data_IF_536090646352
#
_entry.id   IF_536090646352
#
_cell.length_a   1.000
_cell.length_b   1.000
_cell.length_c   1.000
_cell.angle_alpha   90.00
_cell.angle_beta   90.00
_cell.angle_gamma   90.00
#
_symmetry.space_group_name_H-M   'P 1'
#
loop_
_entity.id
_entity.type
_entity.pdbx_description
1 polymer ?
2 non-polymer ?
3 non-polymer ?
4 non-polymer ?
5 water ?
#
# COMPACT_ATOMS: atom_id res chain seq x y z
N UNK A 1 -20.96 -1.14 0.39
CA UNK A 1 -20.31 0.18 0.34
C UNK A 1 -21.00 1.06 -0.71
N UNK A 2 -21.16 2.32 -0.34
CA UNK A 2 -21.43 3.44 -1.27
C UNK A 2 -20.34 3.48 -2.36
N UNK A 3 -20.67 3.95 -3.58
CA UNK A 3 -19.65 4.25 -4.58
C UNK A 3 -18.49 5.11 -4.04
N UNK A 4 -18.86 6.19 -3.37
CA UNK A 4 -17.88 7.15 -2.80
C UNK A 4 -16.93 6.42 -1.83
N UNK A 5 -17.48 5.60 -0.94
CA UNK A 5 -16.64 4.87 0.03
C UNK A 5 -15.74 3.88 -0.73
N UNK A 6 -16.32 3.22 -1.73
CA UNK A 6 -15.55 2.25 -2.54
C UNK A 6 -14.35 2.95 -3.18
N UNK A 7 -14.63 4.09 -3.79
CA UNK A 7 -13.60 4.89 -4.51
C UNK A 7 -12.50 5.28 -3.51
N UNK A 8 -12.94 5.81 -2.38
CA UNK A 8 -11.99 6.26 -1.33
C UNK A 8 -11.06 5.12 -0.90
N UNK A 9 -11.68 4.01 -0.53
CA UNK A 9 -10.95 2.80 -0.07
C UNK A 9 -9.99 2.30 -1.16
N UNK A 10 -10.44 2.35 -2.41
CA UNK A 10 -9.59 1.94 -3.55
C UNK A 10 -8.28 2.76 -3.53
N UNK A 11 -8.43 4.07 -3.37
CA UNK A 11 -7.27 5.00 -3.41
C UNK A 11 -6.38 4.80 -2.17
N UNK A 12 -7.01 4.64 -1.02
CA UNK A 12 -6.28 4.30 0.23
C UNK A 12 -5.46 3.02 0.03
N UNK A 13 -6.12 1.98 -0.48
CA UNK A 13 -5.49 0.66 -0.72
C UNK A 13 -4.24 0.82 -1.60
N UNK A 14 -4.38 1.53 -2.73
CA UNK A 14 -3.27 1.79 -3.68
C UNK A 14 -2.08 2.45 -2.97
N UNK A 15 -2.35 3.48 -2.18
CA UNK A 15 -1.30 4.19 -1.40
C UNK A 15 -0.64 3.22 -0.40
N UNK A 16 -1.42 2.46 0.35
CA UNK A 16 -0.86 1.54 1.37
C UNK A 16 0.01 0.48 0.69
N UNK A 17 -0.48 -0.07 -0.42
CA UNK A 17 0.26 -1.08 -1.20
C UNK A 17 1.63 -0.51 -1.59
N UNK A 18 1.67 0.74 -2.04
CA UNK A 18 2.93 1.40 -2.44
C UNK A 18 3.87 1.50 -1.23
N UNK A 19 3.34 2.00 -0.11
CA UNK A 19 4.15 2.09 1.12
C UNK A 19 4.67 0.70 1.54
N UNK A 20 3.77 -0.28 1.63
CA UNK A 20 4.17 -1.63 2.09
C UNK A 20 5.33 -2.12 1.21
N UNK A 21 5.21 -1.89 -0.10
CA UNK A 21 6.20 -2.38 -1.10
C UNK A 21 7.57 -1.75 -0.82
N UNK A 22 7.57 -0.46 -0.50
CA UNK A 22 8.82 0.28 -0.15
C UNK A 22 9.47 -0.35 1.09
N UNK A 23 8.67 -0.63 2.11
CA UNK A 23 9.21 -1.24 3.35
C UNK A 23 9.77 -2.63 3.03
N UNK A 24 9.01 -3.40 2.25
CA UNK A 24 9.39 -4.79 1.93
C UNK A 24 10.74 -4.78 1.20
N UNK A 25 10.88 -3.89 0.24
CA UNK A 25 12.13 -3.76 -0.56
C UNK A 25 13.30 -3.43 0.38
N UNK A 26 13.10 -2.47 1.28
CA UNK A 26 14.16 -2.08 2.24
C UNK A 26 14.58 -3.30 3.08
N UNK A 27 13.61 -4.00 3.64
CA UNK A 27 13.91 -5.20 4.47
C UNK A 27 14.69 -6.22 3.63
N UNK A 28 14.20 -6.50 2.43
CA UNK A 28 14.78 -7.53 1.53
C UNK A 28 16.23 -7.18 1.18
N UNK A 29 16.54 -5.88 1.21
CA UNK A 29 17.83 -5.34 0.72
C UNK A 29 18.91 -5.49 1.79
N UNK A 30 18.51 -5.95 2.96
CA UNK A 30 19.41 -6.01 4.14
C UNK A 30 20.34 -7.23 4.02
N UNK A 31 21.64 -6.96 4.07
CA UNK A 31 22.66 -8.00 4.35
C UNK A 31 22.59 -8.40 5.82
N UNK A 32 22.37 -9.69 6.08
CA UNK A 32 22.04 -10.20 7.43
C UNK A 32 23.31 -10.35 8.28
X LIG B 1 -20.80 3.29 2.53
X LIG C 1 -10.35 10.45 -5.56
X LIG D 1 -20.32 10.49 -5.83
X LIG E 1 -12.43 10.41 -3.68
X LIG F 1 -22.00 11.26 -2.73
X LIG G 1 -22.53 8.84 -5.53
#
# INVERSE_FOLDING_TARGET
>A
LSPDAYRFLTELDRQLRLLQAQIQRLLEAQSL
>B hetero
1 NA NA
>C hetero
1 CD CD
>D hetero
1 CD CD
>E hetero
1 CL CL
>F hetero
1 CL CL
>G hetero
1 CL CL
#
